data_IF_685768766319
#
_entry.id   IF_685768766319
#
_cell.length_a   1.000
_cell.length_b   1.000
_cell.length_c   1.000
_cell.angle_alpha   90.00
_cell.angle_beta   90.00
_cell.angle_gamma   90.00
#
_symmetry.space_group_name_H-M   'P 1'
#
loop_
_entity.id
_entity.type
_entity.pdbx_description
1 polymer ?
#
# COMPACT_ATOMS: atom_id res chain seq x y z
N UNK A 1 4.87 -25.17 -18.61
CA UNK A 1 4.25 -24.10 -17.83
C UNK A 1 4.40 -23.94 -16.99
N UNK A 2 4.92 -22.73 -16.15
CA UNK A 2 5.54 -22.41 -15.29
C UNK A 2 4.28 -22.73 -13.91
N UNK A 3 4.66 -23.83 -13.24
CA UNK A 3 3.46 -24.24 -11.99
C UNK A 3 3.89 -23.50 -10.79
N UNK A 4 2.58 -22.28 -10.90
CA UNK A 4 2.72 -21.29 -9.76
C UNK A 4 2.18 -21.77 -8.42
N UNK A 5 2.72 -21.83 -7.72
CA UNK A 5 2.45 -22.50 -5.92
C UNK A 5 1.66 -21.25 -5.53
N UNK A 6 0.47 -20.98 -4.30
CA UNK A 6 -0.15 -20.46 -3.52
C UNK A 6 -0.02 -21.39 -1.91
N UNK A 7 0.02 -20.76 -1.13
CA UNK A 7 0.07 -21.26 0.28
C UNK A 7 -1.80 -20.60 0.54
N UNK A 8 -2.58 -22.00 1.07
CA UNK A 8 -3.51 -21.39 1.55
C UNK A 8 -3.89 -22.29 3.03
N UNK A 9 -3.88 -21.83 4.31
CA UNK A 9 -4.29 -22.27 5.49
C UNK A 9 -3.21 -22.66 6.29
N UNK A 10 -2.80 -24.52 5.73
CA UNK A 10 -1.15 -25.19 5.97
C UNK A 10 -0.86 -26.22 4.37
N UNK A 11 -1.51 -25.74 3.42
CA UNK A 11 -1.02 -26.44 2.10
C UNK A 11 -0.43 -25.29 1.20
N UNK A 12 1.11 -25.82 0.35
CA UNK A 12 1.10 -25.52 -0.41
C UNK A 12 0.42 -25.81 -2.00
N UNK A 13 -0.54 -25.15 -2.35
CA UNK A 13 -1.90 -25.73 -3.79
C UNK A 13 -1.09 -24.97 -4.79
N UNK A 14 -1.45 -25.54 -5.78
CA UNK A 14 -1.31 -25.05 -7.57
C UNK A 14 -2.44 -23.89 -7.57
N UNK A 15 -2.09 -22.80 -7.74
CA UNK A 15 -2.64 -21.41 -7.96
C UNK A 15 -4.36 -21.66 -8.53
N UNK A 16 -4.12 -22.99 -9.48
CA UNK A 16 -5.41 -22.90 -10.68
C UNK A 16 -6.43 -23.92 -9.42
N UNK A 17 -5.99 -24.30 -8.63
CA UNK A 17 -6.36 -25.80 -7.23
C UNK A 17 -7.06 -24.57 -6.35
N UNK A 18 -6.55 -23.53 -6.02
CA UNK A 18 -6.58 -22.67 -4.92
C UNK A 18 -8.21 -22.02 -5.16
N UNK A 19 -8.83 -22.58 -3.85
CA UNK A 19 -10.48 -22.37 -3.61
C UNK A 19 -10.66 -21.64 -2.08
N UNK A 20 -11.66 -20.53 -2.11
CA UNK A 20 -11.90 -19.98 -0.90
C UNK A 20 -13.65 -20.64 -1.23
N UNK A 21 -14.33 -20.61 -0.11
CA UNK A 21 -15.49 -20.80 -0.06
C UNK A 21 -16.41 -19.60 -0.07
N UNK A 22 -17.32 -19.64 -1.18
CA UNK A 22 -18.87 -18.51 -0.58
C UNK A 22 -18.60 -17.99 0.38
N UNK A 23 -19.02 -18.87 1.39
CA UNK A 23 -19.12 -18.91 2.84
C UNK A 23 -18.38 -17.68 3.57
N UNK A 24 -16.94 -17.79 3.28
CA UNK A 24 -16.29 -16.84 3.84
C UNK A 24 -16.16 -15.57 3.95
N UNK A 25 -16.24 -14.86 5.03
CA UNK A 25 -16.50 -13.66 5.47
C UNK A 25 -15.92 -11.73 4.28
N UNK A 26 -14.69 -12.60 3.80
CA UNK A 26 -14.10 -11.77 2.95
C UNK A 26 -14.74 -11.20 1.62
N UNK A 27 -15.66 -12.44 1.19
CA UNK A 27 -16.63 -12.97 -0.09
C UNK A 27 -18.19 -11.93 0.01
N UNK A 28 -18.40 -12.42 1.69
CA UNK A 28 -19.68 -11.94 1.85
C UNK A 28 -19.65 -10.44 2.86
N UNK A 29 -18.58 -10.30 3.43
CA UNK A 29 -18.79 -8.74 3.66
C UNK A 29 -17.40 -8.06 3.84
N UNK A 30 -17.06 -8.21 2.31
CA UNK A 30 -15.45 -7.56 2.68
C UNK A 30 -14.20 -7.79 4.30
N UNK A 31 -14.79 -8.59 4.94
CA UNK A 31 -14.09 -8.68 6.20
C UNK A 31 -12.45 -9.63 6.29
N UNK A 32 -11.55 -8.70 6.42
CA UNK A 32 -10.61 -9.48 6.39
C UNK A 32 -9.33 -8.13 6.29
N UNK A 33 -7.98 -8.45 6.24
CA UNK A 33 -6.62 -7.92 6.09
C UNK A 33 -5.70 -8.37 5.09
N UNK A 34 -5.10 -7.61 4.77
CA UNK A 34 -3.94 -7.55 3.84
C UNK A 34 -2.73 -7.09 4.49
N UNK A 35 -1.28 -7.50 4.11
CA UNK A 35 -0.18 -6.67 3.65
C UNK A 35 0.63 -7.06 2.08
N UNK A 36 1.54 -6.23 1.73
CA UNK A 36 2.46 -6.72 0.57
C UNK A 36 3.37 -6.37 0.85
N UNK A 37 4.20 -6.79 0.48
CA UNK A 37 5.55 -6.99 0.52
C UNK A 37 6.13 -7.15 -1.31
N UNK A 38 7.45 -6.57 -1.58
CA UNK A 38 8.16 -7.16 -2.60
C UNK A 38 9.69 -7.72 -2.23
N UNK A 39 10.20 -8.60 -3.12
CA UNK A 39 11.37 -9.15 -3.19
C UNK A 39 12.25 -8.74 -3.89
N UNK A 40 13.49 -8.32 -4.06
CA UNK A 40 14.33 -7.72 -5.14
C UNK A 40 15.72 -8.92 -4.90
N UNK A 41 16.61 -9.63 -5.97
CA UNK A 41 17.24 -10.96 -5.80
C UNK A 41 16.90 -11.56 -5.26
N UNK A 42 15.49 -11.96 -5.04
CA UNK A 42 14.98 -13.09 -3.86
C UNK A 42 14.85 -12.76 -2.33
N UNK A 43 15.26 -11.60 -2.30
CA UNK A 43 15.78 -10.54 -0.82
C UNK A 43 14.52 -9.93 -0.66
N UNK A 44 13.36 -10.47 0.65
CA UNK A 44 12.41 -9.21 0.43
C UNK A 44 12.85 -8.21 1.55
N UNK A 45 11.76 -7.30 0.80
CA UNK A 45 11.74 -5.63 1.04
C UNK A 45 11.10 -5.03 2.44
N UNK A 46 12.10 -4.76 3.11
CA UNK A 46 11.56 -4.10 4.97
C UNK A 46 10.43 -4.92 5.34
N UNK A 47 10.46 -6.55 5.31
CA UNK A 47 9.95 -7.69 6.27
C UNK A 47 9.40 -7.27 7.27
N UNK A 48 10.34 -7.22 7.98
CA UNK A 48 9.54 -6.98 9.38
C UNK A 48 8.42 -6.25 9.77
N UNK A 49 9.08 -4.54 9.21
CA UNK A 49 7.96 -4.05 8.97
C UNK A 49 6.58 -4.04 8.30
N UNK A 50 6.87 -4.89 7.63
CA UNK A 50 5.80 -5.70 6.75
C UNK A 50 4.45 -6.97 7.61
N UNK A 51 5.36 -7.46 8.64
CA UNK A 51 4.78 -8.27 9.27
C UNK A 51 4.59 -7.62 10.58
N UNK A 52 4.93 -6.42 11.33
CA UNK A 52 4.67 -5.71 12.35
C UNK A 52 3.05 -5.21 12.14
N UNK A 53 3.19 -4.74 10.65
CA UNK A 53 1.82 -4.10 10.25
C UNK A 53 0.81 -4.92 10.12
N UNK A 54 0.99 -6.35 9.44
CA UNK A 54 0.05 -7.29 9.29
C UNK A 54 -0.52 -7.95 10.54
N UNK A 55 0.33 -8.22 11.65
CA UNK A 55 -0.29 -8.84 13.22
C UNK A 55 -0.97 -7.72 13.82
N UNK A 56 -0.09 -6.16 13.82
CA UNK A 56 -1.33 -5.12 14.06
C UNK A 56 -2.34 -4.78 13.82
N UNK A 57 -2.39 -4.99 12.33
CA UNK A 57 -3.94 -4.92 11.71
C UNK A 57 -4.99 -6.36 11.85
N UNK A 58 -4.09 -7.32 12.51
CA UNK A 58 -4.89 -8.87 12.82
C UNK A 58 -5.59 -8.95 14.02
N UNK A 59 -4.83 -7.88 14.76
CA UNK A 59 -5.29 -7.73 16.36
C UNK A 59 -6.42 -6.89 16.51
N UNK A 60 -6.28 -5.41 15.81
CA UNK A 60 -7.43 -4.77 15.24
C UNK A 60 -8.68 -4.94 14.83
N UNK A 61 -8.49 -6.08 13.92
CA UNK A 61 -9.48 -6.79 13.43
C UNK A 61 -10.45 -8.08 14.04
N UNK A 62 -9.42 -7.99 15.40
CA UNK A 62 -9.70 -9.82 16.24
C UNK A 62 -9.63 -11.20 15.07
N UNK A 63 -8.76 -11.07 14.44
CA UNK A 63 -8.81 -12.40 13.70
C UNK A 63 -7.10 -12.96 14.05
N UNK A 64 -7.11 -14.45 14.55
CA UNK A 64 -5.86 -14.75 14.98
C UNK A 64 -5.45 -15.53 13.78
N UNK A 65 -4.05 -14.97 13.78
CA UNK A 65 -2.91 -15.31 12.31
C UNK A 65 -2.88 -16.69 12.64
N UNK A 66 -2.74 -17.50 13.74
CA UNK A 66 -2.22 -19.23 13.95
C UNK A 66 -1.13 -19.34 13.59
N UNK A 67 -0.17 -17.99 12.82
CA UNK A 67 1.13 -18.59 12.54
C UNK A 67 2.30 -17.48 13.62
N UNK A 68 3.20 -18.03 14.14
CA UNK A 68 4.18 -17.19 14.39
C UNK A 68 4.80 -16.58 13.17
N UNK A 69 6.03 -15.46 13.56
CA UNK A 69 6.64 -14.71 12.46
C UNK A 69 7.83 -15.72 11.89
N UNK A 70 8.37 -16.51 12.54
CA UNK A 70 9.14 -17.49 12.04
C UNK A 70 8.92 -18.60 10.96
N UNK A 71 7.10 -18.74 11.12
CA UNK A 71 6.65 -19.41 10.47
C UNK A 71 6.06 -19.47 9.25
N UNK A 72 6.01 -17.76 9.75
CA UNK A 72 5.32 -17.04 7.90
C UNK A 72 6.87 -16.94 7.39
N UNK A 73 7.75 -16.56 7.87
CA UNK A 73 8.88 -16.13 7.10
C UNK A 73 9.50 -17.71 6.25
N UNK A 74 9.37 -18.59 6.73
CA UNK A 74 9.51 -20.44 6.57
C UNK A 74 8.55 -20.82 5.51
N UNK A 75 7.51 -20.16 5.50
CA UNK A 75 6.07 -20.19 4.41
C UNK A 75 6.43 -19.20 3.09
N UNK A 76 7.00 -17.96 3.63
CA UNK A 76 7.44 -17.15 2.36
C UNK A 76 8.95 -18.06 1.51
N UNK A 77 9.68 -18.09 2.28
CA UNK A 77 10.76 -18.84 1.70
C UNK A 77 10.38 -20.12 0.75
N UNK A 78 9.65 -20.84 1.12
CA UNK A 78 9.30 -22.18 0.45
C UNK A 78 8.54 -21.59 -0.68
N UNK A 79 7.60 -20.74 -0.60
CA UNK A 79 6.63 -20.13 -1.66
C UNK A 79 8.30 -19.60 -3.06
N UNK A 80 8.53 -18.76 -2.36
CA UNK A 80 10.04 -18.35 -3.00
C UNK A 80 10.79 -19.52 -3.69
N UNK A 81 11.20 -20.47 -3.24
CA UNK A 81 12.16 -21.82 -3.87
C UNK A 81 11.07 -22.48 -4.79
N UNK A 82 10.15 -22.46 -4.38
CA UNK A 82 8.96 -23.40 -5.04
C UNK A 82 8.44 -22.64 -6.53
N UNK A 83 8.48 -21.39 -6.57
CA UNK A 83 7.86 -20.66 -7.86
C UNK A 83 9.04 -20.18 -8.71
N UNK A 84 9.97 -19.60 -7.82
CA UNK A 84 11.57 -19.38 -8.47
C UNK A 84 11.39 -17.61 -9.02
N UNK A 85 11.06 -16.85 -8.77
CA UNK A 85 10.48 -15.82 -9.13
C UNK A 85 11.36 -14.74 -8.07
N UNK A 86 12.64 -14.34 -8.21
CA UNK A 86 13.22 -13.53 -6.99
C UNK A 86 13.11 -11.90 -7.43
N UNK A 87 12.16 -11.34 -8.53
CA UNK A 87 11.01 -10.05 -8.86
C UNK A 87 9.91 -10.40 -8.34
N UNK A 88 9.12 -10.19 -7.17
CA UNK A 88 8.04 -10.60 -7.01
C UNK A 88 7.49 -9.85 -5.93
N UNK A 89 6.12 -9.53 -5.99
CA UNK A 89 4.90 -8.95 -5.07
C UNK A 89 4.71 -10.33 -4.21
N UNK A 90 4.72 -10.30 -2.60
CA UNK A 90 3.89 -11.28 -2.00
C UNK A 90 2.78 -10.48 -1.32
N UNK A 91 1.82 -11.16 -1.64
CA UNK A 91 0.57 -10.75 -1.08
C UNK A 91 0.08 -11.88 0.19
N UNK A 92 0.31 -11.67 1.46
CA UNK A 92 -0.59 -12.56 2.79
C UNK A 92 -1.78 -11.47 2.90
N UNK A 93 -2.96 -12.38 3.38
CA UNK A 93 -4.31 -11.83 3.05
C UNK A 93 -4.80 -13.30 4.30
N UNK A 94 -5.72 -12.28 5.69
CA UNK A 94 -6.53 -12.99 6.52
C UNK A 94 -7.52 -12.68 6.12
N UNK A 95 -8.71 -13.59 6.52
CA UNK A 95 -10.50 -13.21 6.36
C UNK A 95 -11.04 -13.71 7.55
N UNK A 96 -12.22 -13.55 7.65
CA UNK A 96 -12.49 -13.73 8.93
C UNK A 96 -13.12 -15.17 8.91
N UNK A 97 -12.89 -15.91 8.07
CA UNK A 97 -13.31 -17.42 8.16
C UNK A 97 -14.79 -17.52 7.21
N UNK A 98 -15.04 -18.37 7.15
CA UNK A 98 -16.04 -19.06 6.98
C UNK A 98 -17.31 -19.26 7.88
N UNK A 99 -18.33 -18.46 7.63
CA UNK A 99 -19.50 -18.05 8.58
C UNK A 99 -21.07 -18.79 8.11
N UNK A 100 -21.39 -19.26 9.09
CA UNK A 100 -22.40 -19.79 8.73
C UNK A 100 -23.82 -19.12 8.91
N UNK A 101 -23.81 -17.72 9.39
CA UNK A 101 -24.80 -16.87 9.51
C UNK A 101 -24.69 -15.63 8.59
N UNK A 102 -23.28 -15.23 8.33
CA UNK A 102 -22.93 -14.51 7.38
C UNK A 102 -22.64 -13.04 7.68
N UNK A 103 -22.32 -13.18 9.03
CA UNK A 103 -21.92 -12.04 10.04
C UNK A 103 -20.90 -12.69 11.65
N UNK A 104 -20.90 -13.90 12.15
CA UNK A 104 -20.24 -14.28 13.11
C UNK A 104 -18.57 -15.02 12.31
N UNK A 105 -17.71 -14.69 13.15
CA UNK A 105 -16.27 -14.94 12.49
C UNK A 105 -16.56 -16.17 12.88
N UNK A 106 -15.57 -17.03 11.81
CA UNK A 106 -14.79 -18.37 12.00
C UNK A 106 -14.07 -18.65 12.72
N UNK A 107 -12.93 -19.75 11.55
CA UNK A 107 -11.13 -19.93 12.04
C UNK A 107 -11.07 -19.22 10.88
N UNK A 108 -10.33 -18.40 10.85
CA UNK A 108 -9.57 -16.97 9.60
C UNK A 108 -8.91 -18.13 8.71
N UNK A 109 -9.38 -18.11 7.21
CA UNK A 109 -8.31 -18.15 6.36
C UNK A 109 -6.88 -17.49 6.05
N UNK A 110 -6.14 -17.77 6.22
CA UNK A 110 -4.76 -17.03 5.80
C UNK A 110 -4.06 -17.67 4.27
N UNK A 111 -4.12 -16.78 3.39
CA UNK A 111 -3.52 -17.52 1.93
C UNK A 111 -2.14 -15.94 1.67
N UNK A 112 -1.40 -16.89 0.65
CA UNK A 112 -0.41 -16.14 0.60
C UNK A 112 -0.26 -16.36 -1.00
N UNK A 113 0.31 -15.54 -1.79
CA UNK A 113 0.28 -14.84 -3.32
C UNK A 113 1.64 -14.53 -3.79
N UNK A 114 1.71 -15.21 -5.04
CA UNK A 114 3.63 -14.85 -5.42
C UNK A 114 2.98 -14.09 -6.78
N UNK A 115 3.42 -13.40 -7.00
CA UNK A 115 3.39 -12.43 -8.70
C UNK A 115 4.48 -12.10 -8.99
N UNK A 116 5.46 -12.02 -10.41
CA UNK A 116 5.99 -11.03 -10.80
C UNK A 116 6.16 -10.01 -10.46
N UNK A 117 7.20 -9.25 -10.19
CA UNK A 117 7.30 -7.68 -9.99
C UNK A 117 7.80 -7.17 -10.24
N UNK A 118 8.08 -5.97 -11.42
CA UNK A 118 9.18 -5.34 -11.62
C UNK A 118 8.98 -3.86 -11.61
N UNK A 119 9.47 -2.92 -11.12
CA UNK A 119 9.25 -1.69 -10.87
C UNK A 119 10.08 -1.20 -12.17
N UNK A 120 9.35 0.01 -13.01
CA UNK A 120 9.63 1.15 -14.03
C UNK A 120 10.09 2.16 -13.93
N UNK A 121 11.33 1.97 -13.48
CA UNK A 121 11.75 3.61 -12.83
C UNK A 121 11.47 4.99 -13.80
N UNK A 122 10.89 4.60 -15.20
CA UNK A 122 10.06 5.50 -15.80
C UNK A 122 9.11 6.56 -15.70
N UNK A 123 8.67 5.56 -14.56
CA UNK A 123 6.91 6.16 -14.00
C UNK A 123 7.36 7.30 -13.22
N UNK A 124 8.75 7.45 -12.66
CA UNK A 124 9.15 8.74 -11.73
C UNK A 124 8.69 9.55 -12.89
N UNK A 125 9.47 9.77 -13.79
CA UNK A 125 9.74 11.07 -14.31
C UNK A 125 7.94 11.35 -15.38
N UNK A 126 7.29 10.23 -15.22
CA UNK A 126 5.82 10.10 -15.90
C UNK A 126 5.00 11.18 -14.52
N UNK A 127 5.42 10.78 -13.61
CA UNK A 127 3.82 11.75 -12.94
C UNK A 127 2.92 10.67 -12.85
N UNK A 128 1.48 11.56 -11.81
CA UNK A 128 0.65 11.56 -11.91
C UNK A 128 -0.29 12.62 -11.66
N UNK A 129 -1.19 12.59 -12.24
CA UNK A 129 -2.50 14.05 -11.77
C UNK A 129 -3.80 13.26 -10.72
N UNK A 130 -3.91 13.79 -9.79
CA UNK A 130 -4.98 13.29 -8.67
C UNK A 130 -6.06 14.54 -9.28
N UNK A 131 -7.21 13.43 -8.27
CA UNK A 131 -8.37 14.29 -8.01
C UNK A 131 -8.40 14.50 -6.68
N UNK A 132 -9.16 15.32 -6.14
CA UNK A 132 -9.61 14.90 -4.39
C UNK A 132 -10.77 14.40 -4.47
N UNK A 133 -11.18 13.63 -3.89
CA UNK A 133 -12.68 13.83 -3.10
C UNK A 133 -13.18 13.08 -1.76
N UNK A 134 -13.57 14.07 -0.85
CA UNK A 134 -14.53 13.93 0.22
C UNK A 134 -14.10 12.33 0.98
N UNK A 135 -13.64 11.91 1.17
CA UNK A 135 -13.73 10.44 1.81
C UNK A 135 -12.83 10.15 3.24
N UNK A 136 -13.32 9.46 4.24
CA UNK A 136 -12.57 8.85 5.32
C UNK A 136 -12.83 7.70 5.46
N UNK A 137 -11.64 6.93 4.88
CA UNK A 137 -11.63 5.08 5.46
C UNK A 137 -12.18 5.14 6.64
N UNK A 138 -12.89 4.05 6.74
CA UNK A 138 -13.08 2.95 7.96
C UNK A 138 -11.79 2.68 8.83
N UNK A 139 -11.71 2.61 9.98
CA UNK A 139 -10.27 2.20 10.47
C UNK A 139 -8.58 2.03 9.55
N UNK A 140 -8.73 3.47 9.18
CA UNK A 140 -7.64 4.23 8.54
C UNK A 140 -6.04 3.77 8.87
N UNK A 141 -5.80 3.14 9.91
CA UNK A 141 -4.50 2.77 10.26
C UNK A 141 -4.99 0.73 10.28
N UNK A 142 -5.68 0.25 10.12
CA UNK A 142 -5.79 -0.65 9.52
C UNK A 142 -5.47 -1.48 8.13
N UNK A 143 -4.63 -1.88 7.49
CA UNK A 143 -4.65 -2.31 6.15
C UNK A 143 -5.75 -3.82 5.67
N UNK A 144 -6.96 -2.97 5.61
CA UNK A 144 -8.13 -4.15 5.35
C UNK A 144 -8.34 -4.10 3.70
N UNK A 145 -8.91 -5.21 3.30
CA UNK A 145 -9.17 -5.35 2.05
C UNK A 145 -10.26 -5.08 1.86
N UNK A 146 -11.19 -3.98 2.37
CA UNK A 146 -12.10 -3.08 2.22
C UNK A 146 -11.25 -2.05 1.02
N UNK A 147 -11.57 -1.89 -0.23
CA UNK A 147 -11.28 -1.18 -1.45
C UNK A 147 -13.03 -0.68 -1.96
N UNK A 148 -13.97 -0.55 -1.42
CA UNK A 148 -15.09 -0.63 -2.43
C UNK A 148 -15.36 1.08 -2.83
N UNK A 149 -14.93 1.93 -2.32
CA UNK A 149 -14.95 3.37 -2.41
C UNK A 149 -13.59 3.35 -3.58
N UNK A 150 -12.73 3.33 -3.37
CA UNK A 150 -11.55 3.30 -4.42
C UNK A 150 -12.31 2.24 -5.80
N UNK A 151 -12.70 1.31 -5.64
CA UNK A 151 -12.97 0.80 -6.67
C UNK A 151 -14.48 1.46 -7.10
N UNK A 152 -15.47 2.04 -6.62
CA UNK A 152 -16.33 3.27 -7.17
C UNK A 152 -15.91 4.10 -7.67
N UNK A 153 -15.02 4.84 -7.18
CA UNK A 153 -14.48 6.02 -7.74
C UNK A 153 -13.75 5.94 -9.07
N UNK A 154 -13.50 4.93 -9.55
CA UNK A 154 -12.76 4.63 -11.00
C UNK A 154 -13.40 5.34 -11.92
N UNK A 155 -14.67 5.57 -12.17
CA UNK A 155 -15.33 6.06 -13.31
C UNK A 155 -15.64 8.21 -12.76
N UNK A 156 -15.22 8.24 -12.12
CA UNK A 156 -15.19 9.61 -11.16
C UNK A 156 -13.40 10.41 -11.36
N UNK A 157 -12.61 9.28 -11.52
CA UNK A 157 -10.82 9.21 -11.63
C UNK A 157 -10.61 9.89 -13.30
N UNK A 158 -11.37 8.79 -14.32
CA UNK A 158 -11.40 9.15 -15.55
C UNK A 158 -12.21 9.88 -16.18
N UNK A 159 -13.63 10.62 -15.82
CA UNK A 159 -14.16 11.56 -16.03
C UNK A 159 -13.38 12.81 -15.68
N UNK A 160 -12.23 13.22 -14.50
CA UNK A 160 -11.55 13.86 -14.36
C UNK A 160 -10.29 14.36 -15.02
N UNK A 161 -9.92 13.33 -15.58
CA UNK A 161 -8.67 12.99 -16.62
C UNK A 161 -7.70 13.04 -15.02
N UNK A 162 -7.69 12.19 -14.29
CA UNK A 162 -6.16 12.09 -13.48
C UNK A 162 -6.35 10.58 -13.37
N UNK A 163 -5.29 10.39 -12.49
CA UNK A 163 -4.50 8.49 -12.33
C UNK A 163 -5.16 8.27 -11.20
N UNK A 164 -5.18 9.14 -10.32
CA UNK A 164 -5.49 8.39 -9.15
C UNK A 164 -6.63 9.32 -8.01
N UNK A 165 -7.28 9.30 -6.93
CA UNK A 165 -7.81 10.20 -6.52
C UNK A 165 -7.26 10.31 -4.72
N UNK A 166 -7.07 11.64 -4.06
CA UNK A 166 -6.62 12.04 -3.05
C UNK A 166 -8.00 12.15 -2.01
N UNK A 167 -7.76 11.53 -1.46
CA UNK A 167 -8.81 11.57 -0.18
C UNK A 167 -8.74 12.61 1.13
N UNK A 168 -9.97 13.19 1.29
CA UNK A 168 -9.20 14.41 2.23
C UNK A 168 -11.02 14.62 3.41
N UNK A 169 -10.82 15.20 4.43
CA UNK A 169 -12.00 15.16 5.30
C UNK A 169 -11.78 16.36 5.93
N UNK A 170 -12.21 16.19 7.05
CA UNK A 170 -12.43 17.84 8.11
C UNK A 170 -11.04 18.04 8.97
N UNK A 171 -10.15 16.98 8.90
CA UNK A 171 -8.69 17.23 9.14
C UNK A 171 -7.17 17.35 7.94
N UNK A 172 -8.08 17.91 6.78
CA UNK A 172 -7.53 18.33 5.47
C UNK A 172 -7.34 17.29 4.84
N UNK A 173 -5.90 17.34 3.91
CA UNK A 173 -6.05 16.05 2.81
C UNK A 173 -5.22 14.86 3.86
N UNK A 174 -5.78 13.46 3.59
CA UNK A 174 -5.14 12.08 3.83
C UNK A 174 -4.31 11.08 3.16
N UNK A 175 -5.00 10.63 2.42
CA UNK A 175 -4.17 9.85 1.12
C UNK A 175 -5.02 9.44 0.14
N UNK A 176 -4.43 8.65 -0.97
CA UNK A 176 -4.70 7.97 -1.89
C UNK A 176 -5.00 6.45 -1.42
N UNK A 177 -6.09 5.91 -2.00
CA UNK A 177 -6.73 4.61 -1.77
C UNK A 177 -5.41 3.61 -1.41
N UNK A 178 -4.13 3.47 -1.89
CA UNK A 178 -3.05 2.80 -1.98
C UNK A 178 -1.81 3.57 -1.90
N UNK A 179 -1.70 4.67 -1.46
CA UNK A 179 -0.39 5.32 -1.77
C UNK A 179 -0.58 6.61 -0.16
N UNK A 180 0.35 6.64 0.55
CA UNK A 180 0.55 8.20 1.26
C UNK A 180 0.73 9.30 0.58
N UNK A 181 0.39 10.32 0.81
CA UNK A 181 0.87 11.56 0.39
C UNK A 181 1.46 12.82 1.13
N UNK A 182 2.12 13.39 0.16
CA UNK A 182 3.23 14.58 1.05
C UNK A 182 3.26 15.84 0.06
N UNK A 183 4.02 16.62 0.77
CA UNK A 183 4.13 18.12 -0.41
C UNK A 183 5.38 18.78 0.54
N UNK A 184 5.87 19.21 -0.79
CA UNK A 184 7.20 20.20 -0.23
C UNK A 184 7.02 21.46 -0.22
N UNK A 185 6.87 22.33 0.36
CA UNK A 185 6.65 23.49 0.61
C UNK A 185 7.77 24.51 0.11
N UNK A 186 7.62 25.75 -0.34
CA UNK A 186 8.65 26.91 -1.01
C UNK A 186 10.12 26.33 -0.03
N UNK A 187 9.70 26.71 1.15
CA UNK A 187 11.20 26.75 2.30
C UNK A 187 11.23 24.79 2.44
N UNK A 188 11.06 24.00 1.53
CA UNK A 188 11.90 23.01 1.58
C UNK A 188 11.26 22.06 2.66
N UNK A 189 10.63 22.64 3.26
CA UNK A 189 9.45 21.45 4.43
C UNK A 189 8.82 20.44 3.72
N UNK A 190 9.03 18.71 3.93
CA UNK A 190 8.05 18.09 3.72
C UNK A 190 7.52 18.15 4.59
N UNK A 191 5.71 17.64 4.30
CA UNK A 191 4.68 17.75 5.45
C UNK A 191 3.84 16.03 4.43
N UNK A 192 3.61 15.34 5.81
CA UNK A 192 3.01 14.83 4.93
C UNK A 192 1.64 14.50 5.83
N UNK A 193 0.26 13.78 5.74
CA UNK A 193 -0.35 13.51 7.33
C UNK A 193 0.19 12.89 7.88
N UNK A 194 -0.64 13.06 9.50
CA UNK A 194 -0.44 12.11 10.47
C UNK A 194 -1.41 11.39 11.26
N UNK A 195 -2.39 12.09 10.39
CA UNK A 195 -3.97 10.89 11.06
C UNK A 195 -4.65 11.17 9.50
N UNK A 196 -5.38 9.82 10.00
CA UNK A 196 -6.62 9.51 9.19
C UNK A 196 -5.81 8.87 7.80
N UNK A 197 -4.85 7.99 8.15
CA UNK A 197 -4.04 7.41 7.28
C UNK A 197 -3.78 6.02 7.63
N UNK A 198 -3.15 5.15 6.52
CA UNK A 198 -2.24 4.27 6.68
C UNK A 198 -0.67 4.27 6.88
N UNK A 199 -0.06 3.95 8.15
CA UNK A 199 0.90 3.72 8.35
C UNK A 199 1.99 2.88 7.54
N UNK A 200 2.12 3.46 6.24
CA UNK A 200 2.82 3.10 5.51
C UNK A 200 4.34 2.98 5.12
N UNK A 201 4.70 1.40 4.75
CA UNK A 201 5.88 1.43 5.29
C UNK A 201 6.85 1.99 4.65
N UNK A 202 6.36 2.08 3.14
CA UNK A 202 7.41 3.28 2.09
C UNK A 202 7.46 4.37 3.08
N UNK A 203 6.51 5.03 3.78
CA UNK A 203 6.68 5.98 4.51
C UNK A 203 7.37 6.02 5.60
N UNK A 204 7.05 5.23 6.26
CA UNK A 204 7.87 5.01 7.84
C UNK A 204 9.48 4.87 7.60
N UNK A 205 9.84 4.74 6.14
CA UNK A 205 11.75 4.54 5.90
C UNK A 205 11.85 6.01 5.32
N UNK A 206 11.03 6.87 4.87
CA UNK A 206 11.03 7.99 3.82
C UNK A 206 11.31 9.21 5.54
N UNK A 207 10.90 8.95 6.79
CA UNK A 207 10.39 9.42 7.65
C UNK A 207 11.59 9.24 8.46
N UNK A 208 12.38 8.24 8.35
CA UNK A 208 14.00 8.04 8.97
C UNK A 208 14.86 8.60 8.65
N UNK A 209 14.74 9.21 7.28
CA UNK A 209 16.30 9.60 6.54
C UNK A 209 16.69 10.71 6.87
N UNK A 210 17.88 10.84 7.17
CA UNK A 210 18.74 12.26 7.69
C UNK A 210 19.12 13.09 6.58
N UNK A 211 19.15 14.24 7.30
CA UNK A 211 18.63 16.00 6.68
C UNK A 211 17.83 15.95 5.90
N UNK A 212 16.66 15.59 6.19
CA UNK A 212 15.35 15.64 5.65
C UNK A 212 14.48 16.23 6.72
N UNK A 213 14.24 17.70 6.08
CA UNK A 213 13.06 18.64 7.13
C UNK A 213 11.78 17.95 6.63
N UNK A 214 11.39 17.03 7.34
CA UNK A 214 10.19 16.46 7.54
C UNK A 214 9.42 16.53 8.45
N UNK A 215 8.08 16.90 8.06
CA UNK A 215 7.28 17.22 9.74
C UNK A 215 5.52 16.35 9.02
N UNK A 216 4.94 15.94 9.77
CA UNK A 216 4.00 14.96 10.77
C UNK A 216 2.88 16.14 10.47
N UNK A 217 1.90 16.12 9.91
CA UNK A 217 1.07 17.12 10.24
C UNK A 217 -0.54 17.45 9.11
N UNK A 218 -1.49 18.47 8.98
CA UNK A 218 -2.76 18.39 8.41
C UNK A 218 -1.97 19.04 7.49
N UNK A 219 -2.31 18.86 5.82
CA UNK A 219 -2.50 19.60 4.52
C UNK A 219 -3.41 20.02 4.50
N UNK A 220 -3.67 21.20 4.20
CA UNK A 220 -4.48 21.75 3.33
C UNK A 220 -5.03 22.28 2.23
N UNK A 221 -6.18 22.80 1.70
CA UNK A 221 -5.91 23.22 0.68
C UNK A 221 -5.34 24.65 0.13
N UNK A 222 -5.00 25.38 0.62
CA UNK A 222 -4.22 26.41 0.97
C UNK A 222 -2.90 26.05 0.92
N UNK A 223 -2.31 24.85 1.83
CA UNK A 223 -0.96 24.51 1.31
C UNK A 223 -0.48 23.84 0.06
N UNK A 224 -1.47 23.06 -0.75
CA UNK A 224 -1.51 22.47 -2.02
C UNK A 224 -1.04 23.62 -2.87
N UNK A 225 -2.09 24.96 -2.42
CA UNK A 225 -2.02 25.62 -3.64
C UNK A 225 -0.48 26.57 -3.69
N UNK A 226 0.08 26.13 -2.75
CA UNK A 226 1.80 26.85 -2.37
C UNK A 226 3.28 25.64 -2.54
N UNK A 227 2.46 24.64 -2.94
CA UNK A 227 3.19 23.63 -2.57
C UNK A 227 4.67 23.88 -4.09
N UNK A 228 5.42 23.05 -3.76
CA UNK A 228 6.65 23.37 -4.77
C UNK A 228 6.43 22.01 -5.41
N UNK A 229 6.23 20.55 -4.81
CA UNK A 229 6.39 19.57 -4.92
C UNK A 229 5.04 18.93 -4.36
N UNK A 230 4.53 18.10 -5.35
CA UNK A 230 4.25 16.84 -4.35
C UNK A 230 4.37 15.11 -4.97
N UNK A 231 3.91 14.55 -3.82
CA UNK A 231 4.48 13.16 -4.25
C UNK A 231 3.83 12.33 -3.76
N UNK A 232 3.64 11.01 -3.65
CA UNK A 232 2.33 9.44 -2.97
C UNK A 232 3.75 8.67 -3.15
N UNK A 233 3.37 8.16 -1.92
CA UNK A 233 4.22 6.68 -1.47
C UNK A 233 3.68 5.37 -1.30
N UNK A 234 4.13 4.18 -2.22
CA UNK A 234 3.39 2.97 -1.50
C UNK A 234 4.81 1.82 -2.05
N UNK A 235 4.67 0.49 -1.60
CA UNK A 235 5.88 -0.71 -1.94
C UNK A 235 6.04 -0.71 -3.11
N UNK A 236 4.59 -0.24 -3.86
CA UNK A 236 4.58 -0.86 -5.78
C UNK A 236 5.25 0.60 -6.37
N UNK A 237 4.97 1.54 -5.67
CA UNK A 237 5.04 3.14 -6.74
C UNK A 237 6.56 3.72 -6.39
N UNK A 238 6.97 3.20 -4.91
CA UNK A 238 8.36 3.82 -4.24
C UNK A 238 7.74 5.21 -3.91
N UNK A 239 8.20 6.34 -4.59
CA UNK A 239 8.36 7.54 -5.18
C UNK A 239 7.89 7.95 -6.57
N UNK A 240 6.60 8.27 -5.99
CA UNK A 240 5.98 9.09 -7.99
C UNK A 240 5.71 10.61 -7.28
N UNK A 241 6.25 11.07 -8.44
CA UNK A 241 5.77 12.73 -8.09
C UNK A 241 4.23 12.95 -8.50
N UNK A 242 3.51 14.07 -8.22
CA UNK A 242 2.09 14.54 -8.34
C UNK A 242 2.26 16.05 -9.00
N UNK A 243 1.94 16.17 -10.41
CA UNK A 243 1.98 17.21 -11.29
C UNK A 243 0.62 17.80 -10.95
N UNK A 244 -0.13 17.28 -10.93
CA UNK A 244 -1.43 18.11 -10.99
C UNK A 244 -2.42 17.65 -9.99
N UNK A 245 -3.05 18.06 -9.09
CA UNK A 245 -4.32 18.41 -8.44
C UNK A 245 -5.07 19.23 -8.96
N UNK A 246 -6.44 18.47 -9.46
CA UNK A 246 -7.90 18.97 -9.88
C UNK A 246 -7.19 20.26 -10.94
N UNK A 247 -7.01 19.77 -12.02
CA UNK A 247 -6.53 20.39 -12.79
C UNK A 247 -5.59 21.49 -12.65
N UNK A 248 -5.04 21.68 -11.47
CA UNK A 248 -4.08 22.62 -10.78
C UNK A 248 -2.58 22.27 -10.69
N UNK A 249 -1.81 22.74 -11.79
CA UNK A 249 -0.39 22.44 -11.82
C UNK A 249 -0.06 22.12 -10.56
N UNK A 250 0.92 21.64 -9.68
CA UNK A 250 1.77 21.47 -8.86
C UNK A 250 3.14 21.84 -9.46
N UNK A 251 3.90 22.51 -8.66
CA UNK A 251 4.84 23.75 -9.03
C UNK A 251 5.57 23.83 -10.74
N UNK A 252 6.18 22.98 -11.03
CA UNK A 252 6.45 23.17 -12.67
C UNK A 252 5.74 22.18 -13.33
N UNK A 253 5.10 20.86 -12.61
CA UNK A 253 4.73 20.41 -13.79
C UNK A 253 5.45 19.13 -13.84
N UNK A 254 7.05 18.95 -12.76
CA UNK A 254 8.19 18.65 -13.58
C UNK A 254 8.36 17.70 -11.63
N UNK A 255 8.78 16.55 -11.86
CA UNK A 255 9.67 16.09 -10.50
C UNK A 255 10.44 17.52 -10.15
N UNK A 256 10.26 17.19 -8.72
CA UNK A 256 11.23 18.28 -7.99
C UNK A 256 12.63 17.58 -7.20
N UNK A 257 13.64 18.57 -7.06
CA UNK A 257 14.48 18.07 -6.71
C UNK A 257 14.47 17.02 -5.08
N UNK A 258 13.74 17.91 -4.13
CA UNK A 258 13.31 17.28 -3.03
C UNK A 258 13.06 16.03 -3.01
N UNK A 259 11.95 15.82 -4.06
CA UNK A 259 11.29 14.37 -4.70
C UNK A 259 12.24 13.08 -5.36
N UNK A 260 13.13 14.33 -5.99
CA UNK A 260 14.05 12.67 -6.64
C UNK A 260 15.43 12.60 -5.98
N UNK A 261 15.76 13.29 -4.74
CA UNK A 261 16.22 13.02 -3.50
C UNK A 261 15.97 11.73 -2.98
N UNK A 262 15.03 11.82 -2.40
CA UNK A 262 13.78 10.83 -1.62
C UNK A 262 13.74 9.65 -2.44
N UNK A 263 13.41 9.68 -3.77
CA UNK A 263 13.67 8.67 -4.20
C UNK A 263 14.60 8.19 -4.74
N UNK A 264 15.71 8.44 -4.69
CA UNK A 264 17.46 7.82 -5.10
C UNK A 264 17.90 7.55 -3.66
N UNK A 265 17.44 8.17 -2.51
CA UNK A 265 17.57 7.18 -1.16
C UNK A 265 17.26 6.22 -1.19
N UNK A 266 15.55 5.94 -1.62
CA UNK A 266 14.88 4.87 -1.25
C UNK A 266 15.10 3.88 -1.96
N UNK A 267 15.71 4.39 -3.18
CA UNK A 267 16.46 3.27 -4.43
C UNK A 267 17.89 2.39 -3.91
N UNK A 268 18.27 3.19 -3.12
CA UNK A 268 19.58 3.16 -2.46
C UNK A 268 19.35 1.88 -1.09
N UNK A 269 18.55 2.54 -0.46
CA UNK A 269 17.88 1.43 0.62
C UNK A 269 17.38 0.16 0.11
N UNK A 270 16.48 -0.11 -0.99
CA UNK A 270 16.46 -1.08 -1.29
C UNK A 270 16.91 -2.15 -2.30
N UNK A 271 18.60 -1.40 -2.78
CA UNK A 271 19.26 -2.06 -3.51
C UNK A 271 18.77 -2.41 -4.69
N UNK A 272 18.09 -1.34 -5.33
CA UNK A 272 17.44 -1.31 -6.68
C UNK A 272 18.53 -0.49 -7.80
#
# INVERSE_FOLDING_TARGET
MNTNYVFINDDFVLKEDARILITDLSVQRGYGIFDFFKTIDGQPVFLDDHLDRFYFSAAEMFLPVGMDRHALKNVFQQLAEKNNLPHSGIRITLTGGYSEDGFTTGKPNLFITQAPFNYDKRNFEKGIRLVTYQHQRQLPQVKTIDYLQAIRLQNFIKENDADDVLYYGASGMSECPRCNFFIVTEKDQIITPEINILAGITRKNILAFDGLNIKEGCIFPEQLATAREAFITSTTKLVLPVFEINGNTIGNGKPGVVTREIFNQLLSCQGI
#
